data_IF_887225864305
#
_entry.id   IF_887225864305
#
_cell.length_a   1.000
_cell.length_b   1.000
_cell.length_c   1.000
_cell.angle_alpha   90.00
_cell.angle_beta   90.00
_cell.angle_gamma   90.00
#
_symmetry.space_group_name_H-M   'P 1'
#
loop_
_entity.id
_entity.type
_entity.pdbx_description
1 polymer ?
#
# COMPACT_ATOMS: atom_id res chain seq x y z
N UNK A 1 -20.52 -35.01 15.10
CA UNK A 1 -18.79 -34.65 13.98
C UNK A 1 -18.68 -32.89 15.10
N UNK A 2 -17.35 -33.05 15.58
CA UNK A 2 -16.82 -31.67 16.02
C UNK A 2 -15.55 -31.38 15.55
N UNK A 3 -15.49 -30.33 15.18
CA UNK A 3 -14.27 -29.68 14.71
C UNK A 3 -14.71 -27.97 14.35
N UNK A 4 -15.14 -27.12 15.00
CA UNK A 4 -14.91 -25.67 14.73
C UNK A 4 -13.75 -24.84 14.13
N UNK A 5 -13.80 -24.24 13.17
CA UNK A 5 -12.80 -23.36 13.05
C UNK A 5 -11.80 -23.46 12.40
N UNK A 6 -11.97 -22.91 10.84
CA UNK A 6 -10.76 -22.07 9.90
C UNK A 6 -11.52 -21.28 9.63
N UNK A 7 -10.92 -19.93 10.98
CA UNK A 7 -11.31 -18.78 10.20
C UNK A 7 -9.76 -18.45 9.58
N UNK A 8 -9.66 -18.38 8.57
CA UNK A 8 -8.60 -18.07 7.45
C UNK A 8 -8.51 -16.46 7.65
N UNK A 9 -7.53 -16.36 8.59
CA UNK A 9 -6.90 -15.58 9.30
C UNK A 9 -6.16 -14.81 7.94
N UNK A 10 -7.11 -13.49 7.81
CA UNK A 10 -6.30 -12.50 7.00
C UNK A 10 -5.16 -12.30 7.05
N UNK A 11 -4.44 -13.14 7.00
CA UNK A 11 -2.49 -13.30 7.21
C UNK A 11 -2.10 -13.55 5.97
N UNK A 12 -0.82 -12.99 5.32
CA UNK A 12 -0.14 -13.36 4.39
C UNK A 12 -0.70 -13.60 2.81
N UNK A 13 -1.85 -12.72 2.44
CA UNK A 13 -2.22 -12.70 0.93
C UNK A 13 -0.84 -11.57 0.71
N UNK A 14 0.39 -11.83 -0.34
CA UNK A 14 1.07 -11.39 -0.22
C UNK A 14 0.70 -10.40 -1.27
N UNK A 15 -0.22 -8.88 -0.99
CA UNK A 15 -0.45 -8.35 -1.76
C UNK A 15 0.93 -7.37 -2.66
N UNK A 16 0.59 -7.08 -3.96
CA UNK A 16 1.88 -6.97 -4.97
C UNK A 16 1.16 -5.42 -4.62
N UNK A 17 2.23 -4.44 -4.12
CA UNK A 17 1.89 -2.84 -4.03
C UNK A 17 2.00 -2.40 -5.85
N UNK A 18 1.52 -1.56 -6.39
CA UNK A 18 1.19 -1.38 -7.88
C UNK A 18 1.60 -0.12 -8.08
N UNK A 19 0.86 1.05 -7.62
CA UNK A 19 1.48 2.21 -7.76
C UNK A 19 1.22 2.85 -6.34
N UNK A 20 1.40 4.51 -5.40
CA UNK A 20 1.36 4.78 -4.81
C UNK A 20 0.47 6.48 -5.46
N UNK A 21 -0.58 6.52 -5.08
CA UNK A 21 -1.78 7.77 -5.58
C UNK A 21 -1.64 8.76 -4.28
N UNK A 22 -1.42 8.66 -3.49
CA UNK A 22 -1.18 9.96 -2.36
C UNK A 22 0.19 9.58 -0.93
N UNK A 23 0.17 10.64 -0.75
CA UNK A 23 1.05 10.58 0.84
C UNK A 23 0.20 11.45 1.65
N UNK A 24 0.45 11.31 2.91
CA UNK A 24 -0.23 12.44 4.20
C UNK A 24 0.83 11.51 5.26
N UNK A 25 0.90 12.72 6.28
CA UNK A 25 1.57 12.72 7.71
C UNK A 25 0.89 12.59 8.45
N UNK A 26 0.93 11.99 9.50
CA UNK A 26 -0.02 12.10 10.64
C UNK A 26 0.94 11.60 11.80
N UNK A 27 1.04 12.72 12.82
CA UNK A 27 2.06 12.35 14.23
C UNK A 27 3.10 11.64 13.72
N UNK A 28 4.29 12.91 12.86
CA UNK A 28 5.21 12.46 12.41
C UNK A 28 5.27 11.08 11.54
N UNK A 29 4.50 10.44 11.49
CA UNK A 29 4.55 8.81 10.78
C UNK A 29 3.79 9.17 9.10
N UNK A 30 4.74 9.08 8.36
CA UNK A 30 4.32 8.70 6.83
C UNK A 30 3.63 7.53 6.46
N UNK A 31 2.29 7.88 5.76
CA UNK A 31 1.80 6.96 5.32
C UNK A 31 1.22 7.61 3.63
N UNK A 32 1.46 6.59 2.94
CA UNK A 32 1.03 6.20 1.37
C UNK A 32 -0.01 5.31 0.81
N UNK A 33 -0.54 5.76 0.36
CA UNK A 33 -1.98 5.76 -0.42
C UNK A 33 -1.74 4.82 -1.55
N UNK A 34 -1.64 3.40 -1.50
CA UNK A 34 -1.35 2.39 -2.87
C UNK A 34 -2.28 1.72 -3.24
N UNK A 35 -2.37 1.07 -4.80
CA UNK A 35 -3.22 -0.08 -5.04
C UNK A 35 -2.39 -1.07 -5.23
N UNK A 36 -3.13 -2.18 -5.10
CA UNK A 36 -2.80 -3.59 -5.25
C UNK A 36 -2.84 -3.94 -6.53
N UNK A 37 -1.77 -4.76 -7.72
CA UNK A 37 -2.11 -5.41 -8.24
C UNK A 37 -2.68 -6.65 -8.24
N UNK A 38 -3.92 -6.94 -9.32
CA UNK A 38 -4.53 -7.98 -9.41
C UNK A 38 -5.72 -8.04 -8.31
N UNK A 39 -5.86 -6.66 -7.82
CA UNK A 39 -7.25 -6.29 -7.10
C UNK A 39 -8.07 -4.93 -7.91
N UNK A 40 -9.01 -4.80 -7.59
CA UNK A 40 -9.50 -3.57 -8.11
C UNK A 40 -9.08 -2.55 -8.15
N UNK A 41 -8.86 -1.45 -9.07
CA UNK A 41 -8.42 0.01 -9.14
C UNK A 41 -8.67 0.61 -7.82
N UNK A 42 -10.07 0.63 -6.95
CA UNK A 42 -11.03 0.97 -6.44
C UNK A 42 -9.90 0.58 -4.78
N UNK A 43 -10.00 -0.80 -4.86
CA UNK A 43 -8.91 -1.06 -3.73
C UNK A 43 -7.52 -0.40 -3.26
N UNK A 44 -7.70 0.18 -2.57
CA UNK A 44 -6.78 1.07 -2.30
C UNK A 44 -6.42 1.15 -0.59
N UNK A 45 -5.15 1.44 0.01
CA UNK A 45 -5.17 1.27 1.18
C UNK A 45 -3.71 2.48 1.53
N UNK A 46 -3.96 2.58 2.98
CA UNK A 46 -2.75 3.33 3.68
C UNK A 46 -2.44 2.78 4.15
N UNK A 47 -0.78 2.62 3.78
CA UNK A 47 0.51 1.91 4.60
C UNK A 47 1.78 2.88 4.96
N UNK A 48 2.08 2.70 6.19
CA UNK A 48 3.05 3.24 6.39
C UNK A 48 4.16 2.66 5.71
N UNK A 49 5.43 4.45 5.99
CA UNK A 49 6.26 3.80 5.09
C UNK A 49 7.21 2.70 5.59
N UNK A 50 7.33 2.24 6.86
CA UNK A 50 8.01 1.08 7.34
C UNK A 50 7.50 -0.03 6.95
N UNK A 51 6.23 -0.06 6.35
CA UNK A 51 5.70 -1.74 6.07
C UNK A 51 5.97 -1.67 4.03
N UNK A 52 6.42 -0.34 3.98
CA UNK A 52 6.89 -0.44 2.43
C UNK A 52 8.52 -0.82 2.22
N UNK A 53 8.31 -2.04 1.58
CA UNK A 53 10.00 -2.33 1.42
C UNK A 53 10.22 -2.38 0.16
N UNK A 54 9.60 -1.77 -0.99
CA UNK A 54 10.11 -1.61 -2.22
C UNK A 54 9.90 0.26 -2.29
N UNK A 55 11.42 0.64 -2.06
CA UNK A 55 11.84 1.80 -2.04
C UNK A 55 12.01 2.49 -3.46
N UNK A 56 11.81 1.86 -4.95
CA UNK A 56 11.68 2.09 -5.93
C UNK A 56 9.93 2.85 -5.95
N UNK A 57 9.07 2.13 -5.47
CA UNK A 57 7.46 2.57 -5.66
C UNK A 57 7.55 3.99 -5.59
N UNK A 58 8.37 4.48 -3.57
CA UNK A 58 7.86 5.76 -3.05
C UNK A 58 8.98 6.51 -4.24
N UNK A 59 10.44 6.17 -4.40
CA UNK A 59 10.88 7.16 -5.62
C UNK A 59 10.39 7.69 -6.48
N UNK A 60 9.54 6.82 -7.65
CA UNK A 60 8.98 6.85 -8.95
C UNK A 60 7.68 8.12 -8.37
N UNK A 61 7.19 7.84 -7.22
CA UNK A 61 5.86 8.61 -6.88
C UNK A 61 6.66 10.04 -6.44
N UNK A 62 7.69 10.18 -6.09
CA UNK A 62 8.53 11.57 -5.67
C UNK A 62 8.60 12.14 -6.99
N UNK A 63 9.36 11.27 -8.04
CA UNK A 63 9.68 11.84 -9.04
C UNK A 63 8.37 12.24 -10.17
N UNK A 64 7.35 11.86 -10.10
CA UNK A 64 6.09 12.02 -10.81
C UNK A 64 5.71 13.45 -10.15
N UNK A 65 5.93 14.11 -8.86
CA UNK A 65 5.21 15.13 -7.77
C UNK A 65 6.37 15.93 -8.53
N UNK A 66 7.86 15.91 -8.95
CA UNK A 66 8.49 17.05 -8.62
C UNK A 66 8.41 17.14 -10.36
N UNK A 67 7.36 16.40 -11.27
CA UNK A 67 7.55 16.74 -12.71
C UNK A 67 5.51 17.56 -13.01
N UNK A 68 4.67 17.34 -11.69
CA UNK A 68 4.06 18.26 -12.06
C UNK A 68 3.63 19.33 -11.24
N UNK A 69 4.89 20.16 -10.79
CA UNK A 69 5.41 21.83 -11.09
C UNK A 69 6.05 22.55 -12.02
N UNK A 70 5.02 22.89 -13.09
CA UNK A 70 5.37 23.83 -14.45
C UNK A 70 3.91 24.26 -14.51
#
# INVERSE_FOLDING_TARGET
VNKRNISLTTDSIKKIPSKIHNKKVIRGTTYYLMSWKGFDPNEISWISKDQITDIQLIQLYYKKLRKGKN
#
